data_IF_378692174960
#
_entry.id   IF_378692174960
#
_cell.length_a   1.000
_cell.length_b   1.000
_cell.length_c   1.000
_cell.angle_alpha   90.00
_cell.angle_beta   90.00
_cell.angle_gamma   90.00
#
_symmetry.space_group_name_H-M   'P 1'
#
loop_
_entity.id
_entity.type
_entity.pdbx_description
1 polymer ?
#
# COMPACT_ATOMS: atom_id res chain seq x y z
N UNK A 1 -10.31 0.97 -6.70
CA UNK A 1 -10.18 2.17 -6.74
C UNK A 1 -10.32 2.18 -5.12
N UNK A 2 -9.02 3.28 -4.86
CA UNK A 2 -8.52 3.72 -3.85
C UNK A 2 -7.17 4.13 -3.31
N UNK A 3 -7.06 5.30 -4.52
CA UNK A 3 -5.74 5.76 -4.08
C UNK A 3 -5.51 6.80 -3.73
N UNK A 4 -4.71 6.82 -2.63
CA UNK A 4 -4.73 7.59 -1.14
C UNK A 4 -3.51 8.48 -1.94
N UNK A 5 -3.98 10.03 -1.66
CA UNK A 5 -2.50 10.96 -1.70
C UNK A 5 -2.47 11.41 -0.38
N UNK A 6 -1.14 11.70 -0.16
CA UNK A 6 -0.25 12.05 1.15
C UNK A 6 1.24 12.85 0.78
N UNK A 7 1.47 14.03 0.61
CA UNK A 7 2.62 14.47 0.49
C UNK A 7 3.28 14.30 -0.94
N UNK A 8 2.50 13.83 -1.77
CA UNK A 8 3.26 13.39 -2.77
C UNK A 8 3.22 12.55 -3.33
N UNK A 9 3.25 11.70 -2.52
CA UNK A 9 2.99 10.09 -2.53
C UNK A 9 1.85 9.68 -2.76
N UNK A 10 1.41 9.03 -3.77
CA UNK A 10 0.38 8.24 -4.39
C UNK A 10 0.60 6.62 -3.69
N UNK A 11 -0.65 5.91 -3.31
CA UNK A 11 -0.60 4.64 -2.37
C UNK A 11 -1.23 3.73 -3.41
N UNK A 12 -1.45 2.97 -4.30
CA UNK A 12 -1.84 2.02 -4.27
C UNK A 12 -2.09 0.78 -4.26
N UNK A 13 -3.70 0.45 -4.11
CA UNK A 13 -2.95 -1.08 -3.58
C UNK A 13 -3.52 -2.73 -4.48
N UNK A 14 -3.10 -3.02 -5.43
CA UNK A 14 -3.21 -4.48 -6.00
C UNK A 14 -3.24 -5.60 -5.18
N UNK A 15 -3.95 -6.46 -5.21
CA UNK A 15 -4.39 -7.73 -4.23
C UNK A 15 -5.07 -8.73 -5.39
N UNK A 16 -4.58 -10.29 -5.20
CA UNK A 16 -4.87 -11.32 -5.70
C UNK A 16 -5.62 -12.09 -4.80
N UNK A 17 -6.76 -12.44 -4.90
CA UNK A 17 -7.60 -13.12 -4.13
C UNK A 17 -7.29 -14.79 -4.65
N UNK A 18 -7.03 -15.33 -5.51
CA UNK A 18 -6.73 -16.41 -5.71
C UNK A 18 -5.22 -16.65 -5.28
N UNK A 19 -4.27 -15.84 -5.10
CA UNK A 19 -2.78 -16.18 -5.01
C UNK A 19 -2.75 -15.43 -3.23
N UNK A 20 -4.05 -14.97 -2.48
CA UNK A 20 -4.05 -14.60 -1.52
C UNK A 20 -2.90 -13.50 -1.33
N UNK A 21 -2.44 -12.83 -1.80
CA UNK A 21 -1.10 -11.49 -2.24
C UNK A 21 -1.90 -10.38 -2.46
N UNK A 22 -1.16 -9.36 -2.30
CA UNK A 22 -1.02 -8.23 -1.88
C UNK A 22 0.23 -7.09 -2.61
N UNK A 23 0.10 -6.43 -3.07
CA UNK A 23 1.36 -5.27 -3.45
C UNK A 23 0.91 -3.72 -3.19
N UNK A 24 1.30 -3.14 -2.11
CA UNK A 24 1.12 -1.89 -2.23
C UNK A 24 2.46 -1.41 -3.29
N UNK A 25 1.52 -0.35 -4.16
CA UNK A 25 2.46 0.72 -4.96
C UNK A 25 2.86 1.60 -4.81
N UNK A 26 3.98 2.35 -4.15
CA UNK A 26 3.82 4.17 -3.92
C UNK A 26 4.65 4.56 -5.00
N UNK A 27 3.78 5.27 -5.79
CA UNK A 27 4.48 6.58 -6.48
C UNK A 27 4.52 7.53 -5.82
N UNK A 28 5.71 8.30 -6.69
CA UNK A 28 5.82 9.90 -6.26
C UNK A 28 6.35 10.91 -7.57
N UNK A 29 5.22 11.63 -8.15
CA UNK A 29 5.07 12.49 -8.88
C UNK A 29 4.92 11.81 -10.21
N UNK A 30 4.64 10.50 -10.18
CA UNK A 30 3.82 9.35 -11.11
C UNK A 30 5.31 8.60 -11.49
N UNK A 31 6.23 8.41 -10.82
CA UNK A 31 7.28 7.48 -10.65
C UNK A 31 6.99 6.37 -9.51
N UNK A 32 7.08 4.65 -9.37
CA UNK A 32 7.37 4.53 -8.49
C UNK A 32 8.79 3.93 -8.20
N UNK A 33 8.39 4.50 -6.78
CA UNK A 33 9.65 4.63 -6.13
C UNK A 33 9.66 3.63 -4.85
N UNK A 34 8.44 2.49 -4.47
CA UNK A 34 8.41 1.43 -3.79
C UNK A 34 7.63 0.85 -3.81
N UNK A 35 7.37 -0.64 -3.62
CA UNK A 35 6.21 -1.77 -3.33
C UNK A 35 6.95 -2.35 -2.51
N UNK A 36 5.75 -2.51 -1.61
CA UNK A 36 5.07 -3.55 -0.41
C UNK A 36 4.36 -4.43 -0.61
N UNK A 37 4.90 -6.22 -1.15
CA UNK A 37 4.29 -7.06 -1.07
C UNK A 37 3.88 -7.52 0.31
N UNK A 38 2.53 -7.98 0.67
CA UNK A 38 2.22 -8.28 1.62
C UNK A 38 1.00 -10.12 1.01
N UNK A 39 0.51 -10.90 2.17
CA UNK A 39 -0.14 -11.69 1.91
C UNK A 39 -1.30 -11.83 2.87
N UNK A 40 -2.39 -12.21 2.75
CA UNK A 40 -3.86 -11.75 3.26
C UNK A 40 -4.29 -12.87 2.98
N UNK A 41 -5.26 -13.30 4.22
CA UNK A 41 -5.78 -14.72 3.92
C UNK A 41 -7.83 -14.22 4.09
N UNK A 42 -7.97 -14.67 3.37
CA UNK A 42 -9.87 -14.21 2.91
C UNK A 42 -10.24 -13.86 1.34
N UNK A 43 -11.83 -13.12 1.43
CA UNK A 43 -11.79 -12.63 -0.23
C UNK A 43 -11.27 -11.39 -0.07
N UNK A 44 -10.58 -10.26 0.91
CA UNK A 44 -10.24 -9.53 0.65
C UNK A 44 -8.64 -8.80 1.78
N UNK A 45 -8.10 -8.22 1.47
CA UNK A 45 -7.39 -7.61 2.67
C UNK A 45 -7.84 -6.80 3.53
N UNK A 46 -7.13 -6.77 4.79
CA UNK A 46 -8.29 -6.11 5.82
C UNK A 46 -7.72 -4.73 6.04
N UNK A 47 -8.32 -3.78 5.41
CA UNK A 47 -8.56 -2.46 5.12
C UNK A 47 -7.99 -2.30 6.66
N UNK A 48 -7.55 -2.34 7.78
CA UNK A 48 -7.09 -1.69 8.70
C UNK A 48 -5.19 -2.45 8.63
N UNK A 49 -5.23 -3.41 8.14
CA UNK A 49 -3.55 -4.06 8.03
C UNK A 49 -3.02 -3.07 6.90
N UNK A 50 -3.95 -2.04 5.63
CA UNK A 50 -3.69 -1.68 4.79
C UNK A 50 -3.43 -0.08 5.57
N UNK A 51 -4.45 0.33 6.74
CA UNK A 51 -3.60 1.22 7.02
C UNK A 51 -2.30 1.78 8.05
N UNK A 52 -1.96 0.38 8.53
CA UNK A 52 -1.02 -0.01 9.37
C UNK A 52 0.15 0.39 8.65
N UNK A 53 0.02 -0.50 7.45
CA UNK A 53 1.12 -0.75 6.51
C UNK A 53 1.67 0.79 5.98
N UNK A 54 0.49 1.64 5.35
CA UNK A 54 0.93 3.10 5.09
C UNK A 54 1.87 3.78 6.12
N UNK A 55 1.06 3.39 7.69
CA UNK A 55 1.20 3.56 8.78
C UNK A 55 2.89 3.96 8.75
N UNK A 56 3.13 2.38 9.01
CA UNK A 56 4.44 1.81 9.35
C UNK A 56 5.83 2.77 8.42
N UNK A 57 5.37 2.69 6.86
CA UNK A 57 5.57 2.99 5.59
C UNK A 57 6.11 4.37 6.32
N UNK A 58 5.16 5.08 6.10
CA UNK A 58 5.80 7.05 6.36
C UNK A 58 6.32 7.17 7.66
N UNK A 59 6.00 5.98 8.76
CA UNK A 59 6.97 6.68 9.96
C UNK A 59 8.33 6.51 9.54
N UNK A 60 8.88 5.46 9.06
CA UNK A 60 10.01 4.17 8.66
C UNK A 60 11.11 5.35 7.80
N UNK A 61 10.36 6.27 6.77
CA UNK A 61 10.41 6.90 5.38
C UNK A 61 11.34 8.35 6.45
N UNK A 62 9.94 8.42 7.74
CA UNK A 62 10.52 10.00 8.68
C UNK A 62 9.24 10.91 7.69
N UNK A 63 8.41 10.58 7.29
CA UNK A 63 7.48 11.36 6.31
C UNK A 63 6.45 11.69 7.23
N UNK A 64 6.26 12.95 8.19
CA UNK A 64 5.53 13.18 9.25
C UNK A 64 4.42 14.82 8.67
#
# INVERSE_FOLDING_TARGET
MGAMERDGYIFDIEYSVIHQKGALHVYRDGVLVDELTFTFAGEKPNEQQFETLIDDYMEKRGIY
#
